data_IF_445058778160
#
_entry.id   IF_445058778160
#
_cell.length_a   1.000
_cell.length_b   1.000
_cell.length_c   1.000
_cell.angle_alpha   90.00
_cell.angle_beta   90.00
_cell.angle_gamma   90.00
#
_symmetry.space_group_name_H-M   'P 1'
#
loop_
_entity.id
_entity.type
_entity.pdbx_description
1 polymer ?
#
# COMPACT_ATOMS: atom_id res chain seq x y z
N UNK A 1 -20.23 22.44 33.38
CA UNK A 1 -19.73 21.43 34.14
C UNK A 1 -20.42 20.56 33.06
N UNK A 2 -19.78 19.75 31.63
CA UNK A 2 -20.59 19.04 30.85
C UNK A 2 -19.39 18.14 30.50
N UNK A 3 -19.04 17.09 31.13
CA UNK A 3 -18.12 15.67 30.32
C UNK A 3 -19.34 14.42 29.57
N UNK A 4 -19.58 15.25 28.78
CA UNK A 4 -20.66 14.20 27.54
C UNK A 4 -18.83 13.65 27.34
N UNK A 5 -19.24 12.86 27.50
CA UNK A 5 -18.27 11.30 27.62
C UNK A 5 -18.04 10.84 25.52
N UNK A 6 -16.78 11.09 25.32
CA UNK A 6 -16.76 10.83 23.66
C UNK A 6 -16.67 9.38 24.00
N UNK A 7 -17.74 8.50 23.79
CA UNK A 7 -18.05 6.82 23.26
C UNK A 7 -16.78 6.72 22.09
N UNK A 8 -15.90 5.26 22.69
CA UNK A 8 -15.39 4.66 22.08
C UNK A 8 -15.51 4.70 20.44
N UNK A 9 -14.78 4.96 20.05
CA UNK A 9 -15.25 4.75 18.69
C UNK A 9 -16.14 3.48 17.84
N UNK A 10 -17.60 3.57 17.58
CA UNK A 10 -17.86 2.07 17.35
C UNK A 10 -17.25 1.06 16.28
N UNK A 11 -16.33 -0.07 16.84
CA UNK A 11 -16.12 -0.51 15.71
C UNK A 11 -16.63 -0.75 14.85
N UNK A 12 -16.85 -0.17 13.41
CA UNK A 12 -17.65 -0.67 12.03
C UNK A 12 -17.42 -2.01 11.40
N UNK A 13 -17.92 -3.38 12.18
CA UNK A 13 -17.82 -4.35 11.87
C UNK A 13 -17.95 -4.93 10.10
N UNK A 14 -18.41 -3.90 9.46
CA UNK A 14 -18.78 -4.35 8.40
C UNK A 14 -17.34 -3.31 7.22
N UNK A 15 -16.73 -2.88 8.26
CA UNK A 15 -15.76 -2.48 7.65
C UNK A 15 -14.08 -3.11 7.59
N UNK A 16 -14.29 -4.05 8.55
CA UNK A 16 -13.17 -4.86 9.05
C UNK A 16 -13.09 -5.99 8.38
N UNK A 17 -14.78 -6.67 8.35
CA UNK A 17 -15.24 -8.01 7.01
C UNK A 17 -14.73 -7.37 5.27
N UNK A 18 -15.06 -6.10 5.29
CA UNK A 18 -13.90 -5.45 3.87
C UNK A 18 -12.54 -5.72 3.48
N UNK A 19 -12.11 -5.03 4.35
CA UNK A 19 -10.59 -5.05 4.65
C UNK A 19 -10.24 -6.68 4.25
N UNK A 20 -10.79 -7.67 5.35
CA UNK A 20 -10.31 -9.33 5.20
C UNK A 20 -10.63 -9.71 3.57
N UNK A 21 -11.91 -9.22 2.89
CA UNK A 21 -12.02 -9.21 1.75
C UNK A 21 -10.86 -8.58 0.75
N UNK A 22 -10.44 -7.42 1.22
CA UNK A 22 -9.46 -6.92 0.40
C UNK A 22 -7.82 -7.94 0.46
N UNK A 23 -7.65 -7.99 1.39
CA UNK A 23 -6.48 -9.03 1.96
C UNK A 23 -6.04 -9.78 0.90
N UNK A 24 -7.65 -10.87 1.10
CA UNK A 24 -7.80 -11.92 0.29
C UNK A 24 -7.46 -11.87 -1.06
N UNK A 25 -8.33 -11.19 -1.49
CA UNK A 25 -7.75 -10.54 -3.14
C UNK A 25 -6.78 -10.22 -3.48
N UNK A 26 -6.01 -9.80 -2.41
CA UNK A 26 -4.53 -9.60 -3.00
C UNK A 26 -3.72 -10.77 -2.76
N UNK A 27 -3.95 -11.74 -1.34
CA UNK A 27 -3.44 -12.95 -1.20
C UNK A 27 -3.34 -13.93 -2.89
N UNK A 28 -4.74 -13.85 -2.99
CA UNK A 28 -5.14 -14.62 -3.98
C UNK A 28 -3.97 -14.21 -5.19
N UNK A 29 -4.22 -13.32 -5.46
CA UNK A 29 -3.67 -12.11 -6.94
C UNK A 29 -2.62 -12.81 -6.93
N UNK A 30 -1.16 -12.25 -5.62
CA UNK A 30 0.07 -12.90 -5.71
C UNK A 30 0.02 -14.10 -5.35
N UNK A 31 -0.72 -14.94 -4.98
CA UNK A 31 -0.06 -16.75 -5.65
C UNK A 31 -0.72 -17.22 -6.48
N UNK A 32 -2.02 -16.73 -7.52
CA UNK A 32 -2.00 -17.34 -8.54
C UNK A 32 -0.64 -16.34 -9.84
N UNK A 33 0.05 -15.35 -9.61
CA UNK A 33 0.75 -15.09 -10.41
C UNK A 33 1.92 -16.12 -10.43
N UNK A 34 2.31 -17.02 -9.34
CA UNK A 34 3.55 -18.03 -9.17
C UNK A 34 2.96 -19.41 -10.03
N UNK A 35 1.68 -18.97 -10.93
CA UNK A 35 1.25 -19.97 -12.14
C UNK A 35 1.63 -19.56 -13.28
N UNK A 36 2.23 -20.74 -14.15
CA UNK A 36 1.90 -20.11 -15.50
C UNK A 36 0.86 -20.32 -16.26
N UNK A 37 0.39 -19.66 -16.71
CA UNK A 37 -0.86 -19.67 -17.79
C UNK A 37 -0.99 -20.54 -18.83
N UNK A 38 0.33 -20.74 -19.47
CA UNK A 38 0.58 -21.15 -20.72
C UNK A 38 0.28 -22.83 -20.34
N UNK A 39 0.68 -23.43 -19.65
CA UNK A 39 0.66 -24.79 -19.24
C UNK A 39 -0.93 -25.64 -18.97
N UNK A 40 -2.03 -24.49 -19.34
CA UNK A 40 -3.11 -25.34 -20.13
C UNK A 40 -4.34 -24.41 -19.36
N UNK A 41 -5.71 -24.76 -19.73
CA UNK A 41 -6.49 -23.54 -19.92
C UNK A 41 -7.12 -23.77 -18.26
N UNK A 42 -7.16 -24.81 -17.58
CA UNK A 42 -7.41 -24.11 -16.32
C UNK A 42 -6.71 -23.19 -15.70
N UNK A 43 -5.50 -23.36 -16.13
CA UNK A 43 -4.56 -22.11 -15.51
C UNK A 43 -4.76 -20.63 -16.03
N UNK A 44 -4.84 -20.62 -17.38
CA UNK A 44 -5.37 -19.75 -18.00
C UNK A 44 -6.58 -19.10 -17.80
N UNK A 45 -7.65 -20.04 -17.19
CA UNK A 45 -8.63 -19.40 -16.33
C UNK A 45 -8.89 -18.95 -15.54
N UNK A 46 -8.04 -19.51 -14.41
CA UNK A 46 -7.78 -19.03 -12.83
C UNK A 46 -6.94 -17.44 -13.04
N UNK A 47 -6.12 -17.99 -14.10
CA UNK A 47 -5.32 -16.15 -14.53
C UNK A 47 -6.35 -14.98 -14.77
N UNK A 48 -7.35 -15.41 -15.45
CA UNK A 48 -8.08 -13.84 -16.04
C UNK A 48 -9.13 -14.11 -14.95
N UNK A 49 -9.24 -14.63 -14.45
CA UNK A 49 -10.23 -15.07 -13.12
C UNK A 49 -9.84 -13.77 -11.81
N UNK A 50 -8.95 -13.78 -12.00
CA UNK A 50 -7.60 -13.70 -10.56
C UNK A 50 -7.26 -12.21 -11.07
N UNK A 51 -7.50 -12.07 -11.68
CA UNK A 51 -7.08 -10.56 -12.46
C UNK A 51 -7.52 -9.09 -11.73
N UNK A 52 -9.14 -9.28 -11.38
CA UNK A 52 -9.20 -8.27 -10.35
C UNK A 52 -8.55 -8.30 -8.59
N UNK A 53 -7.96 -9.27 -8.28
CA UNK A 53 -7.72 -9.33 -7.09
C UNK A 53 -6.66 -8.29 -6.89
N UNK A 54 -5.45 -7.44 -7.82
CA UNK A 54 -5.14 -6.34 -7.91
C UNK A 54 -5.70 -5.01 -7.10
N UNK A 55 -7.26 -5.22 -7.42
CA UNK A 55 -7.74 -4.42 -6.55
C UNK A 55 -8.48 -3.83 -5.19
N UNK A 56 -8.03 -5.42 -5.25
CA UNK A 56 -7.95 -5.24 -3.59
C UNK A 56 -6.81 -4.22 -2.62
N UNK A 57 -5.70 -4.62 -3.51
CA UNK A 57 -4.84 -3.08 -2.92
C UNK A 57 -5.27 -1.55 -2.96
N UNK A 58 -6.22 -1.12 -3.70
CA UNK A 58 -7.22 -0.38 -3.74
C UNK A 58 -8.09 -0.18 -3.04
N UNK A 59 -8.80 -0.95 -2.84
CA UNK A 59 -9.82 -1.19 -1.75
C UNK A 59 -9.07 -1.02 -0.60
N UNK A 60 -8.30 -1.43 -0.03
CA UNK A 60 -7.36 -2.02 0.98
C UNK A 60 -7.63 -0.24 1.58
N UNK A 61 -6.74 0.45 0.53
CA UNK A 61 -6.20 1.73 0.82
C UNK A 61 -7.36 2.65 0.77
N UNK A 62 -8.16 2.63 -0.10
CA UNK A 62 -9.50 3.35 0.13
C UNK A 62 -10.28 3.33 1.69
N UNK A 63 -10.14 2.19 2.38
CA UNK A 63 -10.94 1.49 4.00
C UNK A 63 -10.23 2.22 4.64
N UNK A 64 -8.88 2.24 4.42
CA UNK A 64 -8.02 2.86 5.80
C UNK A 64 -7.51 4.08 5.44
N UNK A 65 -7.79 4.69 4.35
CA UNK A 65 -8.04 6.19 4.52
C UNK A 65 -9.38 6.88 5.24
N UNK A 66 -10.66 5.92 5.09
CA UNK A 66 -11.53 6.66 5.61
C UNK A 66 -11.37 6.33 7.37
N UNK A 67 -10.66 5.56 7.93
CA UNK A 67 -10.63 4.81 9.52
C UNK A 67 -9.72 6.23 10.06
N UNK A 68 -8.78 6.50 9.21
CA UNK A 68 -7.59 7.70 9.59
C UNK A 68 -8.27 8.91 10.05
N UNK A 69 -8.99 9.38 8.96
CA UNK A 69 -9.79 10.82 9.15
C UNK A 69 -10.38 10.79 10.40
N UNK A 70 -11.18 9.46 11.01
CA UNK A 70 -11.34 9.45 12.38
C UNK A 70 -10.41 9.79 13.38
N UNK A 71 -9.15 9.21 13.20
CA UNK A 71 -8.21 8.97 14.10
C UNK A 71 -7.35 10.37 14.08
N UNK A 72 -7.00 11.45 13.00
CA UNK A 72 -6.80 12.55 13.34
C UNK A 72 -7.40 13.51 13.74
N UNK A 73 -8.96 13.23 14.12
CA UNK A 73 -9.82 13.98 15.08
C UNK A 73 -9.53 13.48 16.59
N UNK A 74 -9.34 12.53 16.78
CA UNK A 74 -8.66 11.79 18.16
C UNK A 74 -7.64 11.81 18.69
N UNK A 75 -6.62 12.73 17.74
CA UNK A 75 -5.29 12.58 18.47
C UNK A 75 -4.87 11.50 19.05
N UNK A 76 -4.82 10.20 18.91
CA UNK A 76 -4.18 8.95 19.13
C UNK A 76 -3.25 8.34 18.57
N UNK A 77 -2.39 9.03 19.19
CA UNK A 77 -0.85 8.91 18.13
C UNK A 77 -0.65 7.10 18.16
N UNK A 78 -0.82 6.53 19.73
CA UNK A 78 -0.43 5.12 20.00
C UNK A 78 -1.26 4.29 19.01
N UNK A 79 -2.69 4.83 18.59
CA UNK A 79 -3.49 3.50 18.12
C UNK A 79 -2.54 3.44 16.22
N UNK A 80 -1.90 4.93 15.96
CA UNK A 80 -1.81 4.57 14.44
C UNK A 80 -0.13 4.01 14.55
N UNK A 81 0.57 4.29 15.88
CA UNK A 81 2.04 3.25 15.38
C UNK A 81 1.53 1.60 15.61
N UNK A 82 0.35 1.56 15.72
CA UNK A 82 0.28 -0.17 16.11
C UNK A 82 0.64 -1.14 14.60
N UNK A 83 1.23 -0.59 13.43
CA UNK A 83 1.63 -1.46 12.42
C UNK A 83 2.89 -1.29 12.80
N UNK A 84 3.60 -0.41 13.17
CA UNK A 84 5.02 -0.13 13.33
C UNK A 84 6.13 -1.59 14.00
N UNK A 85 5.04 -2.35 15.39
CA UNK A 85 5.88 -3.42 15.83
C UNK A 85 5.98 -4.43 14.93
N UNK A 86 5.04 -4.97 14.15
CA UNK A 86 4.71 -6.37 13.21
C UNK A 86 5.75 -6.22 12.00
N UNK A 87 5.81 -4.57 11.44
CA UNK A 87 6.72 -3.96 10.37
C UNK A 87 8.22 -4.43 10.81
N UNK A 88 8.66 -3.79 11.75
CA UNK A 88 9.93 -4.07 12.23
C UNK A 88 10.02 -5.44 12.49
N UNK A 89 8.99 -6.57 12.93
CA UNK A 89 9.47 -8.07 13.23
C UNK A 89 9.71 -8.21 11.47
N UNK A 90 8.92 -8.12 10.31
CA UNK A 90 8.94 -8.06 9.30
C UNK A 90 10.38 -7.81 8.55
N UNK A 91 10.94 -6.31 8.83
CA UNK A 91 12.05 -6.38 8.31
C UNK A 91 13.09 -6.84 8.92
N UNK A 92 13.06 -7.29 10.43
CA UNK A 92 14.64 -8.00 10.93
C UNK A 92 14.26 -9.46 10.49
N UNK A 93 13.23 -9.94 10.44
CA UNK A 93 13.14 -11.49 10.03
C UNK A 93 13.92 -11.61 8.38
N UNK A 94 13.43 -10.58 7.46
CA UNK A 94 13.84 -10.27 6.32
C UNK A 94 15.78 -10.41 6.29
N UNK A 95 15.82 -9.10 7.19
CA UNK A 95 17.42 -9.45 7.07
C UNK A 95 17.96 -10.15 7.32
N UNK A 96 17.78 -11.24 8.07
CA UNK A 96 18.19 -12.34 9.21
C UNK A 96 18.28 -13.27 8.04
N UNK A 97 17.08 -13.34 7.46
CA UNK A 97 17.05 -14.69 6.12
C UNK A 97 17.91 -14.45 4.50
N UNK A 98 18.00 -13.20 4.55
CA UNK A 98 19.19 -12.41 2.95
C UNK A 98 20.55 -13.12 3.68
N UNK A 99 20.43 -12.83 4.81
CA UNK A 99 22.78 -13.06 5.91
C UNK A 99 22.64 -14.75 5.74
N UNK A 100 21.40 -15.36 5.89
CA UNK A 100 21.51 -17.11 5.93
C UNK A 100 21.23 -17.77 4.83
N UNK A 101 20.34 -16.76 3.61
CA UNK A 101 20.07 -17.83 2.43
C UNK A 101 20.71 -17.07 0.96
N UNK A 102 21.40 -15.52 1.11
CA UNK A 102 21.93 -15.28 -0.04
C UNK A 102 21.34 -14.70 -0.52
N UNK A 103 21.93 -14.05 -1.72
CA UNK A 103 21.08 -13.12 -2.66
C UNK A 103 20.26 -13.60 -3.69
N UNK A 104 18.89 -13.52 -3.63
CA UNK A 104 18.21 -14.80 -4.41
C UNK A 104 16.98 -13.86 -5.00
N UNK A 105 15.44 -14.55 -5.62
CA UNK A 105 14.39 -13.45 -5.86
C UNK A 105 13.54 -13.07 -5.34
N UNK A 106 13.56 -13.96 -3.71
CA UNK A 106 13.00 -13.41 -2.66
C UNK A 106 13.96 -12.42 -1.76
N UNK A 107 14.99 -12.89 -1.41
CA UNK A 107 16.21 -12.13 -0.76
C UNK A 107 17.20 -10.99 -1.58
N UNK A 108 16.13 -10.68 -2.60
CA UNK A 108 17.75 -9.61 -3.43
C UNK A 108 17.73 -8.88 -2.87
N UNK A 109 18.79 -7.81 -4.00
CA UNK A 109 19.86 -6.90 -4.00
C UNK A 109 19.33 -6.14 -2.62
N UNK A 110 20.61 -5.50 -1.92
CA UNK A 110 20.35 -4.77 -0.60
C UNK A 110 20.04 -3.71 -0.40
N UNK A 111 18.42 -3.86 -0.05
CA UNK A 111 17.80 -2.53 0.17
C UNK A 111 18.41 -1.85 1.50
N UNK A 112 18.62 -0.93 1.49
CA UNK A 112 19.16 0.14 2.24
C UNK A 112 18.11 0.31 3.25
N UNK A 113 18.47 -0.47 4.58
CA UNK A 113 17.34 -0.55 6.08
C UNK A 113 16.72 0.80 6.75
N UNK A 114 17.47 2.41 6.15
CA UNK A 114 16.96 3.25 6.22
C UNK A 114 16.05 3.63 5.30
N UNK A 115 15.95 2.74 4.08
CA UNK A 115 14.87 3.38 3.04
C UNK A 115 13.68 2.48 3.53
N UNK A 116 13.78 1.25 4.31
CA UNK A 116 12.56 0.36 4.68
C UNK A 116 11.70 0.81 5.94
N UNK A 117 13.02 2.03 6.80
CA UNK A 117 12.32 2.83 7.97
C UNK A 117 11.75 3.75 8.04
N UNK A 118 12.29 4.69 6.50
CA UNK A 118 11.67 6.10 6.67
C UNK A 118 10.72 5.82 5.44
N UNK A 119 9.80 4.71 5.26
CA UNK A 119 8.93 4.18 4.30
C UNK A 119 9.26 4.55 2.85
N UNK A 120 10.45 4.77 2.21
CA UNK A 120 10.83 5.78 0.83
C UNK A 120 11.30 4.33 0.06
N UNK A 121 11.04 3.24 0.48
CA UNK A 121 11.91 2.25 -0.33
C UNK A 121 10.71 2.07 -1.82
N UNK A 122 10.27 2.50 -1.86
CA UNK A 122 9.13 2.77 -3.68
C UNK A 122 9.82 3.36 -4.06
N UNK A 123 10.71 4.44 -3.80
CA UNK A 123 11.73 4.96 -5.18
C UNK A 123 12.76 4.11 -5.57
N UNK A 124 13.42 3.45 -4.60
CA UNK A 124 14.02 3.07 -5.06
C UNK A 124 13.81 1.27 -5.32
N UNK A 125 12.46 0.94 -5.66
CA UNK A 125 11.99 -0.03 -6.34
C UNK A 125 11.45 -0.04 -7.96
N UNK A 126 11.65 1.98 -7.78
CA UNK A 126 11.08 2.20 -9.13
C UNK A 126 12.23 2.37 -10.02
N UNK A 127 13.40 2.61 -9.37
CA UNK A 127 14.74 2.42 -10.09
C UNK A 127 15.44 0.72 -10.41
N UNK A 128 14.76 0.24 -9.47
CA UNK A 128 15.46 -1.16 -10.04
C UNK A 128 14.61 -1.75 -11.13
N UNK A 129 13.49 -1.32 -11.65
CA UNK A 129 12.47 -2.15 -12.74
C UNK A 129 11.87 -2.73 -12.41
N UNK A 130 11.27 -3.21 -10.95
CA UNK A 130 10.71 -4.64 -10.79
C UNK A 130 11.69 -5.97 -10.05
N UNK A 131 13.08 -5.45 -9.99
CA UNK A 131 13.93 -6.56 -9.69
C UNK A 131 13.87 -6.33 -7.97
N UNK A 132 12.92 -6.00 -7.11
CA UNK A 132 12.90 -5.52 -6.10
C UNK A 132 12.98 -7.67 -5.26
N UNK A 133 13.38 -7.89 -4.38
CA UNK A 133 12.71 -8.73 -3.46
C UNK A 133 11.75 -9.23 -3.19
N UNK A 134 11.08 -9.85 -3.37
CA UNK A 134 9.44 -10.59 -3.57
C UNK A 134 9.13 -11.07 -2.39
N UNK A 135 10.14 -11.21 -1.43
CA UNK A 135 9.79 -11.33 0.24
C UNK A 135 9.07 -10.02 0.87
N UNK A 136 9.44 -8.91 0.08
CA UNK A 136 9.56 -7.48 1.02
C UNK A 136 8.66 -6.56 -0.13
N UNK A 137 8.30 -7.35 -1.47
CA UNK A 137 7.58 -6.37 -2.76
C UNK A 137 6.32 -5.90 -1.80
N UNK A 138 4.95 -6.80 -1.34
CA UNK A 138 4.54 -6.27 -0.68
C UNK A 138 4.25 -4.81 0.27
N UNK A 139 5.55 -4.75 0.52
CA UNK A 139 5.91 -3.47 1.51
C UNK A 139 5.89 -1.98 1.16
N UNK A 140 5.78 -1.64 -0.42
CA UNK A 140 5.45 -1.02 -1.37
C UNK A 140 4.10 -0.05 -0.80
N UNK A 141 2.76 -0.61 -0.49
CA UNK A 141 1.51 -0.30 -0.51
C UNK A 141 1.59 0.58 0.72
N UNK A 142 2.13 -0.28 1.79
CA UNK A 142 1.90 0.10 3.36
C UNK A 142 3.10 1.40 3.12
N UNK A 143 4.43 1.59 2.52
CA UNK A 143 4.75 2.46 2.10
C UNK A 143 4.36 4.04 1.41
N UNK A 144 3.45 3.86 0.78
CA UNK A 144 2.59 4.87 0.47
C UNK A 144 1.33 5.10 0.70
N UNK A 145 0.92 4.41 1.70
CA UNK A 145 -0.18 3.90 2.50
C UNK A 145 0.57 5.56 3.95
N UNK A 146 1.66 5.11 4.65
CA UNK A 146 2.28 6.00 5.43
C UNK A 146 2.34 7.36 4.91
N UNK A 147 2.92 7.36 3.78
CA UNK A 147 3.59 8.61 3.00
C UNK A 147 2.31 9.42 2.82
N UNK A 148 1.18 8.97 2.12
CA UNK A 148 -0.79 9.53 2.28
C UNK A 148 -0.43 9.54 3.44
N UNK A 149 -0.86 9.54 4.74
CA UNK A 149 -0.83 9.87 6.34
C UNK A 149 -0.41 10.89 6.75
N UNK A 150 1.11 11.40 5.79
CA UNK A 150 1.84 12.48 6.46
C UNK A 150 1.76 13.42 5.80
N UNK A 151 1.28 13.01 4.23
CA UNK A 151 1.17 14.21 3.30
C UNK A 151 -0.02 14.82 2.80
N UNK A 152 -1.43 14.19 3.68
CA UNK A 152 -2.61 14.71 3.54
C UNK A 152 -2.86 15.92 5.07
N UNK A 153 -2.82 15.07 5.83
CA UNK A 153 -2.51 16.30 7.52
C UNK A 153 -2.10 17.51 7.28
N UNK A 154 -0.65 17.29 6.43
CA UNK A 154 0.30 18.43 6.11
C UNK A 154 -0.48 19.48 5.19
N UNK A 155 -0.72 19.39 3.93
CA UNK A 155 -1.71 19.70 2.81
C UNK A 155 -2.88 20.08 3.52
N UNK A 156 -4.07 19.54 4.40
CA UNK A 156 -4.69 20.61 4.77
C UNK A 156 -4.48 21.43 6.26
N UNK A 157 -3.10 20.96 6.61
CA UNK A 157 -2.39 22.12 7.26
C UNK A 157 -2.23 23.40 6.73
N UNK A 158 -1.52 23.51 5.82
CA UNK A 158 -0.47 24.48 5.21
C UNK A 158 -1.78 24.92 4.33
N UNK A 159 -2.24 24.37 3.47
CA UNK A 159 -3.38 24.98 2.72
C UNK A 159 -4.59 25.73 2.67
N UNK A 160 -4.89 27.19 1.92
CA UNK A 160 -5.79 27.41 2.36
C UNK A 160 -7.48 26.64 1.83
N UNK A 161 -7.88 26.56 2.78
CA UNK A 161 -9.15 25.52 2.89
C UNK A 161 -10.24 25.75 1.62
N UNK A 162 -9.97 27.11 1.11
CA UNK A 162 -10.54 27.55 -0.03
C UNK A 162 -9.89 26.68 -1.69
N UNK A 163 -8.72 26.71 -1.44
CA UNK A 163 -7.98 26.13 -2.31
C UNK A 163 -7.96 24.53 -2.50
N UNK A 164 -8.36 23.63 -0.93
CA UNK A 164 -7.98 22.07 -0.97
C UNK A 164 -8.62 21.29 -2.12
N UNK A 165 -9.99 21.75 -2.53
CA UNK A 165 -10.69 21.31 -3.23
C UNK A 165 -10.23 21.10 -5.11
N UNK A 166 -9.51 22.08 -5.16
CA UNK A 166 -8.68 22.48 -6.49
C UNK A 166 -7.45 22.16 -6.38
N UNK A 167 -6.85 21.68 -5.51
CA UNK A 167 -5.55 21.59 -5.57
C UNK A 167 -5.40 19.79 -4.82
N UNK A 168 -6.39 19.11 -4.40
CA UNK A 168 -7.05 17.94 -4.75
C UNK A 168 -7.25 16.90 -5.98
N UNK A 169 -7.92 17.98 -6.65
CA UNK A 169 -8.45 17.79 -8.38
C UNK A 169 -7.57 17.90 -9.30
N UNK A 170 -6.51 18.89 -8.81
CA UNK A 170 -5.23 19.30 -9.74
C UNK A 170 -4.55 17.78 -9.97
N UNK A 171 -4.17 17.82 -8.66
CA UNK A 171 -3.38 16.50 -7.96
C UNK A 171 -3.89 15.00 -8.73
N UNK A 172 -4.81 15.12 -8.48
CA UNK A 172 -5.53 13.99 -9.17
C UNK A 172 -5.45 14.21 -10.70
N UNK A 173 -6.23 14.72 -11.37
CA UNK A 173 -6.18 15.02 -12.83
C UNK A 173 -4.53 14.95 -13.01
N UNK A 174 -3.10 15.52 -12.39
CA UNK A 174 -2.16 15.44 -12.62
C UNK A 174 -1.80 14.03 -13.16
N UNK A 175 -2.38 13.28 -12.09
CA UNK A 175 -2.01 11.77 -11.62
C UNK A 175 -2.63 11.08 -12.97
N UNK A 176 -3.49 11.11 -12.96
CA UNK A 176 -4.44 10.70 -14.35
C UNK A 176 -3.73 10.93 -15.85
N UNK A 177 -3.38 12.18 -16.30
CA UNK A 177 -3.01 12.78 -17.29
C UNK A 177 -1.40 11.98 -17.39
N UNK A 178 -0.50 11.90 -16.29
CA UNK A 178 0.77 11.33 -16.68
C UNK A 178 0.54 9.82 -16.82
N UNK A 179 0.03 8.91 -16.19
CA UNK A 179 -0.36 8.02 -16.13
C UNK A 179 -0.67 7.28 -17.96
N UNK A 180 -1.55 8.46 -18.30
CA UNK A 180 -2.52 8.42 -20.06
C UNK A 180 -1.25 8.48 -20.52
N UNK A 181 -0.25 9.65 -20.51
CA UNK A 181 1.14 9.87 -21.05
C UNK A 181 2.16 8.63 -21.37
N UNK A 182 2.21 8.33 -19.38
CA UNK A 182 3.00 6.98 -19.93
C UNK A 182 2.58 5.50 -20.73
N UNK A 183 1.40 5.27 -20.60
CA UNK A 183 0.69 4.55 -21.39
C UNK A 183 1.15 4.52 -22.98
N UNK A 184 1.11 5.98 -23.62
CA UNK A 184 0.78 6.28 -24.93
C UNK A 184 2.44 6.38 -25.59
N UNK A 185 3.33 6.60 -24.21
CA UNK A 185 4.91 6.84 -24.65
C UNK A 185 5.52 5.07 -24.48
N UNK A 186 4.81 4.50 -24.12
CA UNK A 186 4.92 2.82 -23.65
C UNK A 186 4.28 1.66 -23.72
N UNK A 187 3.44 1.55 -25.24
CA UNK A 187 2.27 0.99 -25.15
C UNK A 187 2.62 -0.70 -25.94
N UNK A 188 3.83 -1.01 -25.30
CA UNK A 188 4.37 -2.53 -25.00
C UNK A 188 4.20 -2.99 -23.73
N UNK A 189 3.78 -2.48 -22.61
CA UNK A 189 4.12 -2.64 -21.60
C UNK A 189 2.61 -3.41 -20.86
N UNK A 190 1.82 -3.70 -21.24
CA UNK A 190 0.41 -4.18 -20.60
C UNK A 190 0.74 -5.64 -20.43
#
# INVERSE_FOLDING_TARGET
>A
MIRAGMTAQKRIAELDGLRGCAILLVTIWHSVMLIDPSQGVINDLIWRLSIFGQSGVDLFFVLSGFLIVGILYDHNIRRALRILPPYLILISIFYVLTRLRGTNYYFGSQIPVWALLTFVQNWLFVSTQGTEPAAIAGTWSLAIEEQFYLVIPALVWFAPRRYLLAILLAIGLASASARAFYFWTHPGNL
#
